data_IF_944764414668
#
_entry.id   IF_944764414668
#
_cell.length_a   1.000
_cell.length_b   1.000
_cell.length_c   1.000
_cell.angle_alpha   90.00
_cell.angle_beta   90.00
_cell.angle_gamma   90.00
#
_symmetry.space_group_name_H-M   'P 1'
#
loop_
_entity.id
_entity.type
_entity.pdbx_description
1 polymer ?
#
# COMPACT_ATOMS: atom_id res chain seq x y z
N UNK A 1 -27.49 -6.36 6.36
CA UNK A 1 -27.81 -5.57 4.79
C UNK A 1 -27.90 -3.96 5.73
N UNK A 2 -26.94 -3.46 4.59
CA UNK A 2 -27.12 -1.61 4.87
C UNK A 2 -28.43 -0.80 4.22
N UNK A 3 -28.74 -1.96 3.53
CA UNK A 3 -30.22 -0.89 3.10
C UNK A 3 -31.34 -1.23 4.42
N UNK A 4 -31.59 -2.40 4.58
CA UNK A 4 -32.65 -2.53 5.80
C UNK A 4 -32.69 -3.53 6.95
N UNK A 5 -31.40 -3.77 7.46
CA UNK A 5 -30.70 -4.45 8.40
C UNK A 5 -30.59 -5.81 8.53
N UNK A 6 -31.76 -6.57 8.20
CA UNK A 6 -31.82 -7.71 7.61
C UNK A 6 -30.40 -8.73 7.06
N UNK A 7 -30.65 -10.00 7.69
CA UNK A 7 -29.58 -10.86 7.32
C UNK A 7 -29.00 -11.05 6.06
N UNK A 8 -28.02 -11.31 5.84
CA UNK A 8 -26.75 -11.48 4.62
C UNK A 8 -26.37 -13.20 4.45
N UNK A 9 -27.03 -13.46 3.69
CA UNK A 9 -26.65 -15.17 2.86
C UNK A 9 -25.75 -15.31 1.80
N UNK A 10 -24.50 -15.92 2.29
CA UNK A 10 -23.93 -16.39 0.92
C UNK A 10 -24.66 -17.13 0.23
N UNK A 11 -24.89 -16.99 -1.42
CA UNK A 11 -25.46 -17.25 -2.13
C UNK A 11 -24.66 -17.35 -3.86
N UNK A 12 -24.42 -18.45 -4.39
CA UNK A 12 -24.35 -18.12 -5.92
C UNK A 12 -24.97 -17.34 -6.85
N UNK A 13 -25.05 -16.54 -7.78
CA UNK A 13 -26.50 -15.85 -7.80
C UNK A 13 -26.16 -16.42 -9.88
N UNK A 14 -24.68 -17.10 -10.03
CA UNK A 14 -25.32 -17.47 -11.92
C UNK A 14 -24.23 -18.91 -11.67
N UNK A 15 -24.53 -19.66 -12.44
CA UNK A 15 -23.54 -21.00 -12.23
C UNK A 15 -22.60 -20.43 -12.88
N UNK A 16 -20.87 -21.03 -11.98
CA UNK A 16 -19.59 -20.34 -12.17
C UNK A 16 -19.29 -19.22 -11.41
N UNK A 17 -19.76 -18.44 -10.81
CA UNK A 17 -19.67 -17.41 -10.15
C UNK A 17 -19.31 -17.30 -8.80
N UNK A 18 -18.48 -16.65 -8.16
CA UNK A 18 -18.24 -16.75 -6.78
C UNK A 18 -19.57 -16.16 -5.46
N UNK A 19 -19.73 -16.74 -4.55
CA UNK A 19 -20.72 -16.61 -3.76
C UNK A 19 -20.22 -15.30 -3.46
N UNK A 20 -21.87 -14.49 -3.27
CA UNK A 20 -21.80 -13.36 -2.88
C UNK A 20 -22.69 -13.00 -1.86
N UNK A 21 -22.67 -12.00 -0.75
CA UNK A 21 -23.29 -11.74 0.29
C UNK A 21 -25.04 -11.03 -0.21
N UNK A 22 -26.10 -11.84 0.02
CA UNK A 22 -27.43 -11.53 -0.59
C UNK A 22 -28.25 -11.02 0.80
N UNK A 23 -28.96 -9.94 0.81
CA UNK A 23 -29.85 -9.82 1.74
C UNK A 23 -31.38 -11.04 1.71
N UNK A 24 -31.63 -11.20 3.07
CA UNK A 24 -32.78 -12.50 2.75
C UNK A 24 -34.28 -11.39 2.55
N UNK A 25 -34.09 -9.90 2.92
CA UNK A 25 -34.97 -9.31 3.12
C UNK A 25 -35.38 -8.67 1.78
N UNK A 26 -34.67 -7.98 1.16
CA UNK A 26 -34.67 -7.01 0.05
C UNK A 26 -34.39 -7.99 -1.43
N UNK A 27 -32.93 -8.66 -0.91
CA UNK A 27 -32.63 -9.23 -2.53
C UNK A 27 -31.23 -8.59 -2.43
N UNK A 28 -30.72 -7.38 -1.83
CA UNK A 28 -29.43 -6.54 -2.04
C UNK A 28 -28.27 -7.38 -2.09
N UNK A 29 -27.42 -7.25 -3.17
CA UNK A 29 -26.43 -7.98 -2.89
C UNK A 29 -25.43 -7.05 -2.69
N UNK A 30 -23.99 -7.51 -1.53
CA UNK A 30 -23.19 -6.95 -1.38
C UNK A 30 -22.02 -7.31 -1.64
N UNK A 31 -21.51 -6.25 -2.73
CA UNK A 31 -20.19 -6.55 -3.13
C UNK A 31 -19.24 -6.03 -2.31
N UNK A 32 -18.07 -6.35 -2.16
CA UNK A 32 -17.07 -6.65 -1.38
C UNK A 32 -16.25 -6.03 -3.11
N UNK A 33 -15.79 -4.78 -2.28
CA UNK A 33 -14.04 -4.13 -3.08
C UNK A 33 -13.13 -4.72 -2.22
N UNK A 34 -12.19 -5.00 -3.65
CA UNK A 34 -10.85 -4.97 -3.17
C UNK A 34 -9.90 -3.66 -2.18
N UNK A 35 -9.57 -4.00 -0.86
CA UNK A 35 -8.97 -2.73 -0.86
C UNK A 35 -7.83 -2.37 -1.81
N UNK A 36 -7.52 -1.11 -1.88
CA UNK A 36 -6.65 -0.58 -2.33
C UNK A 36 -5.28 0.19 -1.79
N UNK A 37 -4.28 -0.04 -1.31
CA UNK A 37 -2.95 0.13 -0.50
C UNK A 37 -1.99 1.32 -1.83
N UNK A 38 -1.52 1.86 -1.39
CA UNK A 38 -0.58 2.77 -1.91
C UNK A 38 0.83 2.36 -1.02
N UNK A 39 2.58 2.05 -2.00
CA UNK A 39 3.38 2.73 -1.17
C UNK A 39 4.28 3.46 -1.52
N UNK A 40 5.37 4.23 -1.17
CA UNK A 40 6.39 4.96 -2.06
C UNK A 40 7.70 4.27 -1.93
N UNK A 41 8.70 4.32 -2.42
CA UNK A 41 10.01 4.07 -2.35
C UNK A 41 10.79 5.47 -2.63
N UNK A 42 10.91 6.26 -1.71
CA UNK A 42 11.39 7.60 -1.52
C UNK A 42 13.14 7.33 -1.21
N UNK A 43 13.47 7.89 -2.70
CA UNK A 43 14.94 7.95 -2.77
C UNK A 43 15.44 9.46 -1.91
N UNK A 44 16.14 9.52 -1.10
CA UNK A 44 16.60 10.54 -0.63
C UNK A 44 18.04 11.66 -1.72
N UNK A 45 18.64 12.45 -1.37
CA UNK A 45 19.55 13.08 -2.28
C UNK A 45 20.74 12.13 -2.57
N UNK A 46 20.77 11.21 -1.81
CA UNK A 46 22.48 10.48 -1.41
C UNK A 46 21.87 8.77 -2.53
N UNK A 47 20.91 9.16 -3.01
CA UNK A 47 20.21 7.64 -3.29
C UNK A 47 19.94 6.48 -1.92
N UNK A 48 19.81 6.90 -1.39
CA UNK A 48 19.58 5.84 -0.13
C UNK A 48 17.86 6.03 0.09
N UNK A 49 17.65 4.81 0.13
CA UNK A 49 15.50 4.68 0.62
C UNK A 49 14.90 4.58 1.82
N UNK A 50 14.40 5.66 2.28
CA UNK A 50 13.42 5.82 3.20
C UNK A 50 12.58 4.62 3.78
N UNK A 51 13.00 4.18 5.02
CA UNK A 51 11.88 2.88 5.17
C UNK A 51 11.30 3.16 6.74
N UNK A 52 10.17 2.29 7.20
CA UNK A 52 9.79 2.74 8.52
C UNK A 52 9.75 1.68 9.04
N UNK A 53 9.69 1.21 10.19
CA UNK A 53 9.75 0.01 11.06
C UNK A 53 8.30 -0.02 11.41
N UNK A 54 7.44 -1.01 11.29
CA UNK A 54 6.44 -1.04 11.34
C UNK A 54 5.95 -0.82 13.34
N UNK A 55 5.03 -1.13 13.84
CA UNK A 55 5.05 -0.62 15.18
C UNK A 55 3.52 -1.24 15.20
N UNK A 56 2.17 -1.90 14.29
CA UNK A 56 1.09 -2.38 13.99
C UNK A 56 1.25 -3.79 13.11
N UNK A 57 0.05 -4.31 13.72
CA UNK A 57 -0.22 -5.66 12.85
C UNK A 57 -0.83 -5.76 11.13
N UNK A 58 -0.67 -6.23 10.87
CA UNK A 58 0.28 -7.65 10.60
C UNK A 58 1.88 -6.73 10.09
N UNK A 59 2.93 -7.76 10.05
CA UNK A 59 4.61 -6.88 10.35
C UNK A 59 5.00 -6.17 11.68
N UNK A 60 4.56 -6.72 12.76
CA UNK A 60 5.13 -5.44 13.93
C UNK A 60 6.23 -5.81 13.95
N UNK A 61 7.64 -4.91 13.95
CA UNK A 61 8.70 -4.98 14.05
C UNK A 61 9.65 -5.01 13.01
N UNK A 62 8.83 -4.88 11.88
CA UNK A 62 9.61 -5.53 10.14
C UNK A 62 9.42 -4.16 9.81
N UNK A 63 10.68 -4.50 8.63
CA UNK A 63 10.26 -3.02 7.76
C UNK A 63 9.73 -2.94 6.01
N UNK A 64 9.65 -1.73 6.06
CA UNK A 64 7.85 -1.60 4.90
C UNK A 64 8.61 -0.07 4.53
N UNK A 65 8.61 0.58 3.32
CA UNK A 65 7.98 1.75 2.62
C UNK A 65 7.19 2.39 3.05
N UNK A 66 7.30 3.92 3.47
CA UNK A 66 6.15 4.48 3.73
C UNK A 66 4.73 3.92 2.74
N UNK A 67 3.41 3.90 3.46
CA UNK A 67 2.31 3.19 2.48
C UNK A 67 1.11 3.00 3.44
N UNK A 68 0.23 3.13 3.03
CA UNK A 68 -1.14 2.82 3.78
C UNK A 68 -2.34 2.80 2.59
N UNK A 69 -3.47 2.71 3.45
CA UNK A 69 -4.98 2.48 2.50
C UNK A 69 -5.60 3.76 1.91
N UNK A 70 -5.33 3.69 0.28
CA UNK A 70 -5.95 4.58 0.13
C UNK A 70 -7.66 4.94 0.28
N UNK A 71 -8.09 6.57 0.54
CA UNK A 71 -9.61 6.69 1.15
C UNK A 71 -10.32 6.49 0.08
N UNK A 72 -11.85 6.50 0.05
CA UNK A 72 -12.84 6.71 -0.89
C UNK A 72 -13.24 7.77 -0.86
N UNK A 73 -12.79 7.89 -2.74
CA UNK A 73 -12.94 9.17 -3.87
C UNK A 73 -11.59 9.68 -3.22
N UNK A 74 -10.41 9.27 -2.66
CA UNK A 74 -8.96 9.91 -2.75
C UNK A 74 -8.36 9.37 -4.05
N UNK A 75 -7.21 10.57 -4.84
CA UNK A 75 -6.70 9.94 -6.06
C UNK A 75 -5.23 9.16 -5.18
N UNK A 76 -4.99 8.05 -5.96
CA UNK A 76 -3.76 6.94 -5.56
C UNK A 76 -2.94 8.25 -5.60
N UNK A 77 -2.11 9.00 -6.87
CA UNK A 77 -0.89 9.90 -6.40
C UNK A 77 -1.21 10.74 -5.20
N UNK A 78 -2.29 11.23 -4.66
CA UNK A 78 -2.42 12.02 -3.52
C UNK A 78 -2.12 11.41 -2.38
N UNK A 79 -2.97 10.01 -2.21
CA UNK A 79 -2.80 9.11 -1.34
C UNK A 79 -0.75 8.92 -0.83
N UNK A 80 -0.02 8.39 -1.90
CA UNK A 80 1.23 8.27 -1.85
C UNK A 80 1.67 9.45 -1.21
N UNK A 81 1.58 10.65 -1.56
CA UNK A 81 2.20 11.81 -1.08
C UNK A 81 1.85 12.38 0.64
N UNK A 82 0.11 11.87 0.70
CA UNK A 82 0.06 11.62 2.35
C UNK A 82 0.31 10.97 3.22
N UNK A 83 0.26 9.41 2.64
CA UNK A 83 1.09 8.45 3.61
C UNK A 83 2.78 9.36 3.63
N UNK A 84 3.28 9.19 2.64
CA UNK A 84 4.68 9.86 2.97
C UNK A 84 5.06 10.98 3.85
N UNK A 85 3.86 11.54 4.01
CA UNK A 85 4.06 13.20 5.21
C UNK A 85 3.76 12.41 6.37
N UNK A 86 2.43 11.72 6.68
CA UNK A 86 2.14 10.91 7.48
C UNK A 86 3.31 10.10 8.08
N UNK A 87 3.56 9.19 7.42
CA UNK A 87 4.81 8.22 8.41
C UNK A 87 6.09 8.51 8.24
N UNK A 88 6.67 9.52 7.47
CA UNK A 88 7.82 9.63 7.18
C UNK A 88 8.21 11.05 7.59
N UNK A 89 6.81 12.16 7.54
CA UNK A 89 7.05 13.69 7.81
C UNK A 89 8.00 14.46 6.47
N UNK A 90 7.99 13.66 5.30
CA UNK A 90 8.57 14.55 4.32
C UNK A 90 8.02 14.92 3.42
N UNK A 91 7.99 15.81 2.57
CA UNK A 91 7.36 16.14 1.28
C UNK A 91 7.96 15.11 -0.06
N UNK A 92 7.29 14.80 -0.96
CA UNK A 92 8.22 13.72 -2.02
C UNK A 92 7.58 14.57 -3.54
N UNK A 93 8.57 14.43 -4.54
CA UNK A 93 7.83 14.34 -5.56
C UNK A 93 8.12 12.66 -6.50
N UNK A 94 6.70 11.93 -7.08
CA UNK A 94 6.37 11.25 -7.84
C UNK A 94 7.08 11.46 -8.85
N UNK A 95 8.30 9.79 -9.32
CA UNK A 95 8.88 10.17 -10.37
C UNK A 95 7.82 9.44 -11.35
N UNK A 96 7.20 8.21 -10.48
CA UNK A 96 6.55 6.97 -11.78
C UNK A 96 5.81 6.00 -10.92
N UNK A 97 5.53 5.09 -11.71
CA UNK A 97 4.83 4.10 -10.92
C UNK A 97 5.98 2.77 -11.28
N UNK A 98 6.26 2.78 -10.06
CA UNK A 98 7.27 1.10 -10.37
C UNK A 98 6.60 -0.48 -10.67
N UNK A 99 5.13 -0.56 -9.62
CA UNK A 99 4.23 -1.46 -10.16
C UNK A 99 2.94 -1.69 -9.67
N UNK A 100 1.74 -2.66 -9.86
CA UNK A 100 1.13 -3.16 -8.96
C UNK A 100 0.73 -4.21 -8.57
N UNK A 101 1.11 -4.81 -7.44
CA UNK A 101 1.03 -5.99 -6.95
C UNK A 101 -0.47 -6.51 -5.85
N UNK A 102 -0.79 -7.88 -6.37
CA UNK A 102 -2.18 -8.66 -6.14
C UNK A 102 -1.65 -9.77 -5.80
N UNK A 103 -1.96 -10.24 -5.06
CA UNK A 103 -1.90 -11.95 -4.74
C UNK A 103 -3.02 -12.62 -4.62
N UNK A 104 -3.42 -13.89 -4.61
CA UNK A 104 -4.45 -14.98 -4.43
C UNK A 104 -4.52 -14.76 -3.22
N UNK A 105 -5.90 -14.44 -2.77
CA UNK A 105 -6.74 -14.43 -1.16
C UNK A 105 -6.01 -13.65 -0.45
N UNK A 106 -5.46 -12.50 -0.60
CA UNK A 106 -5.35 -11.70 -0.26
C UNK A 106 -6.15 -10.06 -0.67
N UNK A 107 -6.45 -9.49 0.66
CA UNK A 107 -7.98 -8.27 -0.15
C UNK A 107 -7.40 -6.77 -0.56
N UNK A 108 -5.93 -6.40 -0.64
CA UNK A 108 -5.17 -5.55 -0.50
C UNK A 108 -4.65 -5.61 -2.55
N UNK A 109 -4.97 -4.63 -3.11
CA UNK A 109 -3.98 -4.35 -4.47
C UNK A 109 -3.20 -3.47 -3.81
N UNK A 110 -2.13 -3.56 -4.13
CA UNK A 110 -0.98 -2.23 -3.90
C UNK A 110 -0.25 -1.93 -4.85
N UNK A 111 -0.49 -0.36 -4.70
CA UNK A 111 0.23 0.63 -6.61
C UNK A 111 1.32 0.75 -5.66
N UNK A 112 2.80 0.63 -6.27
CA UNK A 112 3.81 1.56 -5.53
C UNK A 112 4.46 2.62 -6.67
N UNK A 113 4.54 3.93 -5.74
CA UNK A 113 5.66 4.98 -6.82
C UNK A 113 6.66 4.71 -6.40
N UNK A 114 7.95 5.02 -7.41
CA UNK A 114 9.16 5.72 -7.34
C UNK A 114 9.07 7.53 -6.81
N UNK A 115 9.34 7.38 -5.81
CA UNK A 115 9.99 9.30 -5.26
C UNK A 115 11.23 10.15 -4.93
N UNK A 116 11.07 10.97 -5.18
CA UNK A 116 12.39 11.72 -4.89
C UNK A 116 12.04 12.63 -3.26
N UNK A 117 12.59 12.28 -2.27
CA UNK A 117 12.37 13.84 -1.12
C UNK A 117 12.61 14.79 -1.63
N UNK A 118 11.86 15.63 -1.20
CA UNK A 118 12.03 17.38 -1.35
C UNK A 118 12.61 17.67 -0.15
N UNK A 119 12.27 17.71 0.92
CA UNK A 119 12.70 17.76 2.28
C UNK A 119 13.65 16.52 3.31
N UNK A 120 14.42 16.99 3.83
CA UNK A 120 15.18 15.81 4.47
C UNK A 120 14.86 15.59 6.04
N UNK A 121 14.39 15.91 6.59
CA UNK A 121 13.52 15.59 7.97
C UNK A 121 12.89 14.94 7.98
N UNK A 122 13.45 13.53 8.10
CA UNK A 122 12.39 12.66 8.60
C UNK A 122 11.93 12.25 10.33
N UNK A 123 10.36 11.95 9.95
CA UNK A 123 9.65 12.08 11.33
C UNK A 123 8.79 10.99 11.37
N UNK A 124 9.18 9.72 12.22
CA UNK A 124 8.23 8.99 12.44
C UNK A 124 7.20 9.08 13.01
N UNK A 125 5.42 8.82 12.85
CA UNK A 125 4.41 8.97 13.73
C UNK A 125 4.06 7.87 14.80
N UNK A 126 3.00 7.66 15.65
CA UNK A 126 2.86 6.68 16.31
C UNK A 126 2.68 4.91 15.84
N UNK A 127 2.16 4.73 14.35
CA UNK A 127 2.52 3.36 13.53
C UNK A 127 3.81 3.05 13.03
N UNK A 128 4.71 3.48 13.65
CA UNK A 128 6.49 3.10 13.46
C UNK A 128 7.08 3.04 14.40
N UNK A 129 7.79 2.41 15.01
CA UNK A 129 8.82 2.40 15.67
C UNK A 129 10.15 3.15 15.82
N UNK A 130 10.45 2.92 14.11
CA UNK A 130 11.98 3.68 13.72
C UNK A 130 11.37 4.05 12.14
N UNK A 131 12.34 4.64 11.97
CA UNK A 131 12.57 5.25 10.16
C UNK A 131 13.99 5.83 10.42
N UNK A 132 14.33 4.84 9.00
CA UNK A 132 15.92 5.27 8.61
C UNK A 132 15.92 4.84 6.95
N UNK A 133 17.15 4.86 6.52
CA UNK A 133 17.22 4.97 5.15
C UNK A 133 18.71 4.12 4.93
N UNK A 134 18.26 3.27 4.29
CA UNK A 134 19.43 2.20 3.76
C UNK A 134 19.74 2.47 2.01
N UNK A 135 20.99 1.99 1.56
CA UNK A 135 21.19 1.91 0.45
C UNK A 135 21.01 0.49 0.25
N UNK A 136 21.02 0.40 -1.32
CA UNK A 136 20.45 -1.25 -1.86
C UNK A 136 20.89 -2.50 -0.97
N UNK A 137 22.05 -2.22 -0.75
CA UNK A 137 23.38 -3.41 -0.04
C UNK A 137 22.92 -3.78 1.39
N UNK A 138 21.81 -2.32 1.72
CA UNK A 138 21.84 -2.55 3.43
C UNK A 138 20.60 -2.77 4.06
N UNK A 139 19.67 -2.72 2.91
CA UNK A 139 18.42 -3.21 3.02
C UNK A 139 18.05 -4.46 3.81
N UNK A 140 17.49 -4.64 4.88
CA UNK A 140 17.38 -5.67 5.68
C UNK A 140 15.89 -6.58 4.80
N UNK A 141 16.54 -7.38 3.92
CA UNK A 141 15.88 -8.28 3.35
C UNK A 141 15.15 -9.34 4.02
N UNK A 142 15.74 -10.13 4.98
CA UNK A 142 15.08 -10.81 5.68
C UNK A 142 13.81 -10.40 6.50
N UNK A 143 13.79 -9.34 6.97
CA UNK A 143 12.92 -8.24 7.84
C UNK A 143 12.49 -7.99 6.97
N UNK A 144 11.88 -8.06 6.08
CA UNK A 144 10.87 -6.77 5.47
C UNK A 144 9.51 -7.61 5.77
N UNK A 145 8.55 -6.89 6.01
CA UNK A 145 6.93 -7.24 6.21
C UNK A 145 6.34 -7.73 5.30
N UNK A 146 6.30 -7.31 4.06
CA UNK A 146 5.66 -7.85 2.98
C UNK A 146 6.26 -8.54 1.88
N UNK A 147 5.92 -9.66 1.29
CA UNK A 147 5.77 -9.97 -0.52
C UNK A 147 6.14 -8.72 -1.44
N UNK A 148 4.79 -7.65 -1.53
CA UNK A 148 5.28 -6.50 -2.08
C UNK A 148 6.40 -5.75 -1.79
N UNK A 149 6.91 -6.07 -0.66
CA UNK A 149 7.61 -4.60 -0.09
C UNK A 149 9.24 -5.33 -0.85
N UNK A 150 9.07 -6.82 -0.47
CA UNK A 150 10.61 -7.61 -0.95
C UNK A 150 10.31 -7.00 -3.10
N UNK A 151 9.26 -7.22 -3.89
CA UNK A 151 9.05 -7.18 -5.26
C UNK A 151 9.23 -6.30 -5.39
N UNK A 152 8.55 -4.88 -5.02
CA UNK A 152 9.05 -3.62 -5.15
C UNK A 152 10.42 -3.54 -5.34
N UNK A 153 11.24 -3.02 -4.16
CA UNK A 153 12.36 -3.28 -3.74
C UNK A 153 13.08 -3.46 -5.27
N UNK A 154 13.09 -4.75 -5.51
CA UNK A 154 14.10 -5.34 -6.53
C UNK A 154 13.54 -5.04 -7.97
N UNK A 155 12.51 -4.66 -8.28
CA UNK A 155 11.90 -4.03 -9.77
C UNK A 155 12.16 -2.99 -9.58
N UNK A 156 12.31 -1.85 -9.06
CA UNK A 156 12.45 -0.24 -8.41
C UNK A 156 13.95 -0.73 -8.58
N UNK A 157 15.06 -1.42 -8.02
CA UNK A 157 16.80 -1.31 -8.48
C UNK A 157 16.70 -2.12 -9.94
N UNK A 158 16.10 -2.90 -10.22
CA UNK A 158 15.83 -3.50 -11.40
C UNK A 158 15.84 -2.00 -12.77
N UNK A 159 15.34 -1.59 -12.13
CA UNK A 159 14.84 -0.66 -13.15
C UNK A 159 13.23 0.00 -13.57
N UNK A 160 12.62 -1.09 -13.14
CA UNK A 160 11.35 -0.82 -13.66
C UNK A 160 10.77 0.53 -13.28
N UNK A 161 10.58 0.71 -13.88
CA UNK A 161 10.20 2.45 -13.68
C UNK A 161 8.51 2.63 -15.00
N UNK A 162 7.62 2.82 -14.39
CA UNK A 162 6.39 3.14 -15.69
C UNK A 162 6.54 5.13 -15.66
N UNK A 163 5.82 5.73 -16.80
CA UNK A 163 5.58 6.81 -16.94
C UNK A 163 4.18 6.70 -15.59
N UNK A 164 4.26 8.30 -15.32
CA UNK A 164 3.57 8.64 -13.82
C UNK A 164 2.44 9.39 -15.48
N UNK A 165 1.17 8.70 -15.94
CA UNK A 165 0.19 9.31 -16.14
C UNK A 165 -0.92 9.77 -15.18
N UNK A 166 -0.76 11.79 -15.55
CA UNK A 166 -1.45 12.25 -14.64
C UNK A 166 -2.69 12.33 -15.02
#
# INVERSE_FOLDING_TARGET
>A
CPACAQRLESRQLKMGDRKRLVCVGCGNVLYLDPKVAVGTIIAMADTRIVMVRRAIEPGYGLWVFPGGYVDRGEVVSTAAVREAREEAGIDIRLNGLVSIYSYPDRPPVIIVYAATAITADLRHDDESLEIATFSESEIPWEALAFRSTREALRDYYDGVLHPHCC
#
